data_IF_036461491056
#
_entry.id   IF_036461491056
#
_cell.length_a   1.000
_cell.length_b   1.000
_cell.length_c   1.000
_cell.angle_alpha   90.00
_cell.angle_beta   90.00
_cell.angle_gamma   90.00
#
_symmetry.space_group_name_H-M   'P 1'
#
loop_
_entity.id
_entity.type
_entity.pdbx_description
1 polymer ?
#
# COMPACT_ATOMS: atom_id res chain seq x y z
N UNK A 1 -18.71 5.90 -4.25
CA UNK A 1 -17.17 6.58 -4.47
C UNK A 1 -16.61 5.91 -3.12
N UNK A 2 -15.51 6.11 -3.65
CA UNK A 2 -14.27 5.67 -2.46
C UNK A 2 -13.90 6.93 -1.95
N UNK A 3 -14.49 7.10 -0.29
CA UNK A 3 -13.82 7.90 0.48
C UNK A 3 -12.92 7.80 1.19
N UNK A 4 -12.29 8.44 1.38
CA UNK A 4 -11.08 8.89 2.05
C UNK A 4 -11.27 9.64 3.35
N UNK A 5 -11.12 9.20 4.86
CA UNK A 5 -11.27 10.00 6.16
C UNK A 5 -9.72 9.62 6.58
N UNK A 6 -9.48 10.86 6.88
CA UNK A 6 -8.48 10.92 8.03
C UNK A 6 -8.61 11.41 8.95
N UNK A 7 -7.73 10.88 10.04
CA UNK A 7 -7.83 10.71 11.57
C UNK A 7 -6.76 10.83 11.96
N UNK A 8 -6.58 10.92 13.37
CA UNK A 8 -5.35 11.21 14.10
C UNK A 8 -5.21 8.80 14.86
N UNK A 9 -4.72 8.81 14.85
CA UNK A 9 -4.56 7.53 15.94
C UNK A 9 -3.77 8.12 17.26
N UNK A 10 -3.46 6.94 18.43
CA UNK A 10 -3.47 7.17 19.48
C UNK A 10 -1.76 7.79 19.71
N UNK A 11 -1.50 7.46 19.10
CA UNK A 11 0.17 8.07 19.00
C UNK A 11 0.38 9.90 18.34
N UNK A 12 -0.94 10.39 17.78
CA UNK A 12 -0.88 11.59 17.23
C UNK A 12 -0.48 11.28 15.50
N UNK A 13 -0.29 10.54 15.07
CA UNK A 13 -0.10 10.01 13.32
C UNK A 13 -1.10 9.97 12.66
N UNK A 14 -0.74 10.25 11.40
CA UNK A 14 -2.17 10.30 10.53
C UNK A 14 -2.75 8.99 10.04
N UNK A 15 -4.07 8.82 10.60
CA UNK A 15 -4.41 7.39 9.79
C UNK A 15 -5.55 7.72 8.71
N UNK A 16 -5.28 6.74 7.72
CA UNK A 16 -6.36 6.75 6.60
C UNK A 16 -7.55 5.93 6.46
N UNK A 17 -8.29 6.37 6.30
CA UNK A 17 -9.80 4.82 6.45
C UNK A 17 -10.18 5.63 5.15
N UNK A 18 -9.96 4.06 4.51
CA UNK A 18 -10.70 3.90 2.73
C UNK A 18 -12.28 3.19 2.82
N UNK A 19 -13.08 3.84 2.91
CA UNK A 19 -14.40 2.80 2.73
C UNK A 19 -14.33 2.58 1.00
N UNK A 20 -14.56 0.83 1.33
CA UNK A 20 -15.20 -0.01 0.08
C UNK A 20 -16.20 -0.27 0.20
N UNK A 21 -16.67 -0.98 -0.97
CA UNK A 21 -18.16 -1.46 -0.67
C UNK A 21 -18.87 -2.67 -0.01
N UNK A 22 -18.20 -3.18 0.36
CA UNK A 22 -17.90 -4.13 1.62
C UNK A 22 -16.53 -4.57 2.55
N UNK A 23 -16.67 -2.81 3.53
CA UNK A 23 -15.86 -2.53 4.55
C UNK A 23 -15.18 -1.36 4.42
N UNK A 24 -13.57 -1.78 4.60
CA UNK A 24 -12.77 -0.66 4.83
C UNK A 24 -11.46 -0.97 5.43
N UNK A 25 -10.65 0.02 4.20
CA UNK A 25 -9.20 -0.07 4.16
C UNK A 25 -8.27 0.80 5.07
N UNK A 26 -7.99 0.61 6.08
CA UNK A 26 -7.12 1.67 7.28
C UNK A 26 -5.25 1.38 6.37
N UNK A 27 -4.95 2.46 6.59
CA UNK A 27 -3.15 2.69 6.66
C UNK A 27 -2.80 3.30 7.96
N UNK A 28 -2.21 3.01 8.48
CA UNK A 28 -1.78 3.50 10.11
C UNK A 28 -0.02 3.17 9.99
N UNK A 29 0.42 4.48 10.97
CA UNK A 29 1.84 4.69 11.12
C UNK A 29 1.79 4.29 12.32
N UNK A 30 2.54 3.12 13.15
CA UNK A 30 2.11 3.08 14.56
C UNK A 30 3.30 3.82 15.43
N UNK A 31 3.35 4.31 16.73
CA UNK A 31 4.11 4.69 17.61
C UNK A 31 5.65 3.30 17.11
N UNK A 32 5.66 2.26 16.98
CA UNK A 32 6.66 1.73 16.80
C UNK A 32 7.80 2.07 15.81
N UNK A 33 7.15 3.22 14.92
CA UNK A 33 7.83 3.58 13.53
C UNK A 33 7.70 2.72 12.35
N UNK A 34 6.74 1.77 12.22
CA UNK A 34 6.32 1.34 11.35
C UNK A 34 4.83 0.89 10.52
N UNK A 35 5.01 0.60 9.73
CA UNK A 35 3.44 0.92 8.34
C UNK A 35 2.22 -0.16 8.77
N UNK A 36 1.28 -0.12 9.01
CA UNK A 36 -0.01 -1.19 9.14
C UNK A 36 -1.22 -0.91 7.71
N UNK A 37 -1.04 -1.94 7.06
CA UNK A 37 -2.15 -1.90 6.26
C UNK A 37 -2.97 -3.22 6.46
N UNK A 38 -4.72 -2.69 6.89
CA UNK A 38 -5.52 -3.47 7.53
C UNK A 38 -6.83 -2.96 6.95
N UNK A 39 -7.28 -4.37 6.52
CA UNK A 39 -8.73 -4.30 5.82
C UNK A 39 -9.76 -4.91 6.53
N UNK A 40 -10.64 -4.26 6.98
CA UNK A 40 -11.50 -4.64 7.80
C UNK A 40 -13.30 -4.49 7.19
N UNK A 41 -13.49 -6.06 6.86
CA UNK A 41 -14.94 -6.39 6.49
C UNK A 41 -15.89 -6.11 7.19
N UNK A 42 -17.22 -5.22 6.42
CA UNK A 42 -18.63 -5.18 7.07
C UNK A 42 -19.33 -6.68 7.86
N UNK A 43 -18.66 -8.20 7.04
CA UNK A 43 -19.06 -9.44 7.70
C UNK A 43 -18.30 -9.50 9.17
N UNK A 44 -19.22 -10.45 9.77
CA UNK A 44 -19.00 -10.84 11.03
C UNK A 44 -18.06 -11.72 10.99
N UNK A 45 -16.97 -11.33 12.15
CA UNK A 45 -15.58 -12.23 12.08
C UNK A 45 -15.77 -13.54 11.42
N UNK A 46 -16.45 -14.20 12.38
CA UNK A 46 -16.88 -15.83 11.82
C UNK A 46 -16.80 -16.01 10.29
N UNK A 47 -16.95 -15.57 9.64
CA UNK A 47 -17.57 -15.70 8.15
C UNK A 47 -16.55 -14.42 7.09
N UNK A 48 -16.04 -13.98 7.84
CA UNK A 48 -14.59 -13.54 6.92
C UNK A 48 -13.55 -14.50 5.99
N UNK A 49 -13.84 -14.30 4.69
CA UNK A 49 -12.97 -15.22 3.50
C UNK A 49 -11.57 -15.05 4.10
N UNK A 50 -11.25 -16.40 3.23
CA UNK A 50 -9.51 -16.16 2.81
C UNK A 50 -9.08 -14.90 2.68
N UNK A 51 -9.58 -13.93 1.57
CA UNK A 51 -9.00 -12.97 0.89
C UNK A 51 -10.36 -11.91 0.82
N UNK A 52 -10.15 -10.90 0.97
CA UNK A 52 -10.60 -9.79 0.19
C UNK A 52 -10.10 -8.73 -0.91
N UNK A 53 -11.34 -8.29 -1.71
CA UNK A 53 -10.16 -7.79 -2.81
C UNK A 53 -11.10 -6.33 -3.19
N UNK A 54 -11.09 -5.46 -3.30
CA UNK A 54 -11.52 -4.20 -3.71
C UNK A 54 -10.79 -3.21 -4.52
N UNK A 55 -11.42 -2.37 -5.42
CA UNK A 55 -10.94 -1.89 -6.81
C UNK A 55 -10.41 -0.49 -6.23
N UNK A 56 -9.58 0.23 -6.31
CA UNK A 56 -9.43 1.45 -6.61
C UNK A 56 -9.24 2.00 -8.23
N UNK A 57 -9.93 3.27 -8.33
CA UNK A 57 -10.33 3.60 -9.75
C UNK A 57 -9.52 5.30 -9.36
N UNK A 58 -9.96 5.70 -10.91
CA UNK A 58 -9.69 6.98 -11.12
C UNK A 58 -10.62 7.87 -10.65
N UNK A 59 -12.19 7.28 -9.56
CA UNK A 59 -12.93 8.17 -8.56
C UNK A 59 -12.62 8.66 -7.92
N UNK A 60 -11.63 8.57 -7.28
CA UNK A 60 -10.28 9.16 -6.26
C UNK A 60 -8.97 8.99 -6.75
N UNK A 61 -8.83 10.40 -7.24
CA UNK A 61 -7.54 10.28 -8.14
C UNK A 61 -6.43 10.51 -7.35
N UNK A 62 -6.92 11.04 -6.32
CA UNK A 62 -5.27 11.61 -5.41
C UNK A 62 -5.23 9.93 -4.99
N UNK A 63 -5.95 8.88 -4.51
CA UNK A 63 -5.39 7.62 -4.07
C UNK A 63 -5.00 7.07 -4.94
N UNK A 64 -5.71 7.11 -6.14
CA UNK A 64 -5.39 6.05 -7.37
C UNK A 64 -3.68 6.27 -7.97
N UNK A 65 -3.47 7.86 -7.91
CA UNK A 65 -2.04 8.58 -8.22
C UNK A 65 -1.12 7.73 -7.47
N UNK A 66 -1.64 8.03 -5.89
CA UNK A 66 -0.93 7.43 -4.91
C UNK A 66 -0.20 6.24 -4.59
N UNK A 67 -1.47 4.86 -5.01
CA UNK A 67 -0.89 3.75 -5.58
C UNK A 67 0.13 3.17 -7.19
N UNK A 68 -0.84 4.40 -8.25
CA UNK A 68 0.06 4.45 -9.31
C UNK A 68 1.45 4.36 -8.90
N UNK A 69 2.34 5.72 -8.23
CA UNK A 69 3.30 6.17 -7.98
C UNK A 69 3.99 5.05 -7.26
N UNK A 70 3.53 4.35 -5.82
CA UNK A 70 4.12 3.04 -5.07
C UNK A 70 4.33 2.12 -6.20
N UNK A 71 3.60 1.64 -7.47
CA UNK A 71 3.31 0.57 -8.08
C UNK A 71 4.60 0.95 -8.80
N UNK A 72 4.66 1.95 -9.58
CA UNK A 72 5.86 2.32 -10.76
C UNK A 72 7.29 2.23 -9.94
N UNK A 73 7.22 2.85 -8.59
CA UNK A 73 8.74 2.66 -7.99
C UNK A 73 9.05 1.56 -7.79
N UNK A 74 7.92 0.73 -7.30
CA UNK A 74 8.67 -0.93 -6.95
C UNK A 74 8.77 -1.72 -8.49
N UNK A 75 8.06 -1.49 -9.45
CA UNK A 75 7.76 -1.90 -10.87
C UNK A 75 9.33 -1.89 -11.54
N UNK A 76 9.82 -0.64 -11.47
CA UNK A 76 11.09 0.47 -12.19
C UNK A 76 12.46 -0.03 -11.11
N UNK A 77 12.39 -1.08 -10.12
CA UNK A 77 13.64 -1.36 -9.20
C UNK A 77 13.76 -0.15 -8.56
N UNK A 78 12.83 0.99 -7.85
CA UNK A 78 13.22 2.04 -6.90
C UNK A 78 12.85 2.37 -5.75
N UNK A 79 13.73 1.47 -5.00
CA UNK A 79 12.72 1.26 -3.29
C UNK A 79 13.02 2.74 -2.34
N UNK A 80 13.95 3.54 -3.22
CA UNK A 80 14.22 5.31 -2.18
C UNK A 80 13.87 6.07 -3.75
N UNK A 81 12.37 6.07 -3.75
CA UNK A 81 12.21 7.52 -5.06
C UNK A 81 12.48 8.66 -4.64
N UNK A 82 12.59 9.27 -5.62
CA UNK A 82 12.98 10.73 -5.69
C UNK A 82 11.78 11.54 -5.04
N UNK A 83 11.83 12.40 -4.17
CA UNK A 83 11.09 13.06 -3.81
C UNK A 83 11.46 14.38 -3.92
N UNK A 84 10.14 16.15 -4.30
CA UNK A 84 10.88 17.29 -4.48
C UNK A 84 11.88 17.76 -3.25
N UNK A 85 11.54 16.74 -1.98
CA UNK A 85 12.22 17.13 -0.74
C UNK A 85 13.71 16.99 -0.37
N UNK A 86 14.12 15.36 -1.11
CA UNK A 86 15.33 14.54 -0.62
C UNK A 86 15.44 13.45 -2.50
N UNK A 87 16.64 13.34 -2.70
CA UNK A 87 17.04 12.50 -3.42
C UNK A 87 18.08 11.46 -2.55
N UNK A 88 16.74 10.60 -2.34
CA UNK A 88 18.21 9.40 -1.81
C UNK A 88 18.11 8.01 -2.61
N UNK A 89 18.16 8.51 -3.95
CA UNK A 89 18.41 7.81 -5.02
C UNK A 89 19.71 7.09 -5.51
N UNK A 90 20.58 8.58 -4.80
CA UNK A 90 22.47 8.65 -4.91
C UNK A 90 22.96 7.70 -3.88
N UNK A 91 22.17 7.87 -2.33
CA UNK A 91 22.62 6.72 -1.73
C UNK A 91 22.36 5.33 -1.65
N UNK A 92 21.36 5.11 -2.66
CA UNK A 92 21.15 3.53 -3.10
C UNK A 92 21.62 3.42 -3.91
N UNK A 93 21.96 3.92 -4.93
CA UNK A 93 23.03 3.50 -6.22
C UNK A 93 24.42 3.46 -5.21
N UNK A 94 25.15 4.12 -4.21
CA UNK A 94 26.47 4.76 -3.97
C UNK A 94 26.83 3.27 -2.79
N UNK A 95 25.66 2.98 -1.73
CA UNK A 95 25.57 2.00 -1.26
C UNK A 95 25.25 0.59 -2.50
N UNK A 96 24.90 0.04 -3.07
CA UNK A 96 24.65 -0.78 -3.72
C UNK A 96 25.86 -1.18 -4.90
N UNK A 97 26.30 -0.04 -5.69
CA UNK A 97 27.51 0.22 -6.40
C UNK A 97 29.25 -0.39 -5.19
N UNK A 98 29.10 0.00 -4.04
CA UNK A 98 30.05 -0.36 -2.84
C UNK A 98 29.58 -1.82 -2.82
N UNK A 99 28.80 -2.57 -2.69
CA UNK A 99 28.52 -4.35 -2.02
C UNK A 99 27.87 -4.81 -2.85
N UNK A 100 28.77 -5.96 -3.43
CA UNK A 100 28.19 -6.84 -3.98
C UNK A 100 27.06 -8.04 -3.10
N UNK A 101 27.18 -7.95 -2.31
CA UNK A 101 26.57 -8.67 -1.12
C UNK A 101 24.99 -7.57 -0.79
N UNK A 102 24.91 -6.56 -1.02
CA UNK A 102 23.83 -5.85 -0.72
C UNK A 102 23.13 -5.45 -1.63
N UNK A 103 23.30 -5.63 -3.02
CA UNK A 103 23.16 -5.64 -4.60
C UNK A 103 22.21 -6.95 -4.21
N UNK A 104 22.68 -8.06 -4.26
CA UNK A 104 21.99 -9.74 -4.13
C UNK A 104 21.17 -9.59 -3.37
N UNK A 105 20.74 -9.35 -2.07
CA UNK A 105 19.98 -9.05 -1.28
C UNK A 105 18.43 -8.57 -1.77
N UNK A 106 18.80 -6.79 -2.10
CA UNK A 106 18.12 -5.97 -2.79
C UNK A 106 17.42 -7.17 -3.57
N UNK A 107 18.12 -7.46 -4.55
CA UNK A 107 17.09 -8.23 -6.16
C UNK A 107 16.92 -9.35 -5.46
N UNK A 108 17.08 -10.28 -4.68
CA UNK A 108 16.37 -11.32 -3.92
C UNK A 108 15.01 -10.76 -3.10
N UNK A 109 15.66 -9.66 -2.78
CA UNK A 109 14.14 -8.85 -1.39
C UNK A 109 13.00 -8.46 -2.78
N UNK A 110 13.68 -7.70 -4.09
CA UNK A 110 12.79 -7.48 -5.15
C UNK A 110 11.82 -8.33 -6.15
N UNK A 111 12.95 -9.86 -6.23
CA UNK A 111 11.82 -10.94 -7.21
C UNK A 111 11.12 -11.39 -6.16
N UNK A 112 11.60 -11.52 -4.95
CA UNK A 112 9.84 -11.68 -3.51
C UNK A 112 8.69 -10.70 -3.41
N UNK A 113 8.95 -9.56 -4.09
CA UNK A 113 8.36 -8.52 -3.83
C UNK A 113 7.31 -8.56 -4.90
N UNK A 114 7.76 -8.36 -6.08
CA UNK A 114 7.42 -7.72 -7.26
C UNK A 114 7.08 -9.42 -8.38
N UNK A 115 6.23 -9.65 -8.94
CA UNK A 115 6.07 -11.04 -9.45
C UNK A 115 4.95 -11.12 -10.55
N UNK A 116 5.44 -11.29 -11.75
CA UNK A 116 4.44 -11.59 -12.66
C UNK A 116 3.76 -10.03 -12.59
N UNK A 117 3.77 -8.56 -12.59
CA UNK A 117 3.33 -7.60 -12.35
C UNK A 117 2.49 -7.12 -11.24
N UNK A 118 2.44 -8.05 -10.57
CA UNK A 118 2.03 -7.59 -9.13
C UNK A 118 2.97 -7.65 -7.42
N UNK A 119 2.79 -6.93 -6.90
CA UNK A 119 3.30 -6.41 -5.47
C UNK A 119 2.80 -7.82 -4.65
N UNK A 120 3.92 -8.27 -4.13
CA UNK A 120 3.34 -9.48 -3.11
C UNK A 120 4.06 -8.75 -1.81
N UNK A 121 3.71 -8.75 -0.76
CA UNK A 121 3.86 -8.09 0.49
C UNK A 121 3.54 -9.28 1.62
N UNK A 122 4.31 -10.25 2.46
CA UNK A 122 3.46 -10.75 3.29
C UNK A 122 4.36 -10.42 4.69
N UNK A 123 3.14 -10.46 5.57
CA UNK A 123 3.03 -8.85 6.51
C UNK A 123 4.67 -9.76 7.37
N UNK A 124 5.71 -8.77 8.08
CA UNK A 124 7.01 -8.64 8.51
C UNK A 124 6.85 -9.60 10.03
N UNK A 125 5.75 -9.69 10.83
CA UNK A 125 5.05 -10.28 12.14
C UNK A 125 5.28 -11.69 11.79
N UNK A 126 5.37 -12.59 10.65
CA UNK A 126 5.27 -14.30 10.73
C UNK A 126 5.63 -14.55 9.70
N UNK A 127 5.85 -15.53 10.12
CA UNK A 127 6.29 -16.96 8.62
C UNK A 127 5.76 -16.63 7.92
N UNK A 128 6.42 -16.65 6.14
CA UNK A 128 5.73 -16.61 5.27
C UNK A 128 4.17 -17.81 4.93
N UNK A 129 3.78 -18.62 5.35
CA UNK A 129 3.11 -20.03 5.65
C UNK A 129 2.20 -19.08 6.68
N UNK A 130 2.04 -18.64 7.38
CA UNK A 130 1.33 -17.41 8.70
C UNK A 130 0.45 -16.69 8.47
N UNK A 131 1.61 -15.31 7.97
CA UNK A 131 1.54 -14.21 7.51
C UNK A 131 0.48 -13.61 6.32
N UNK A 132 -0.34 -12.63 7.33
CA UNK A 132 -1.30 -11.81 6.43
C UNK A 132 -0.57 -11.18 5.39
N UNK A 133 -0.55 -11.32 3.94
CA UNK A 133 -0.48 -10.82 2.80
C UNK A 133 -1.21 -9.60 2.06
N UNK A 134 -0.78 -8.77 1.46
CA UNK A 134 -1.36 -7.68 0.23
C UNK A 134 -0.58 -8.10 -1.08
N UNK A 135 -1.90 -7.97 -2.07
CA UNK A 135 -1.61 -8.08 -3.16
C UNK A 135 -1.85 -6.99 -4.23
N UNK A 136 -0.81 -5.57 -4.80
CA UNK A 136 -1.30 -4.93 -5.25
C UNK A 136 -1.40 -4.99 -6.91
N UNK A 137 -1.95 -5.37 -7.63
CA UNK A 137 -2.26 -5.50 -9.16
C UNK A 137 -2.77 -4.23 -9.65
N UNK A 138 -1.81 -4.22 -10.94
CA UNK A 138 -2.15 -2.80 -12.22
C UNK A 138 -3.29 -3.37 -12.79
N UNK A 139 -4.67 -2.72 -13.49
CA UNK A 139 -5.65 -3.30 -14.24
C UNK A 139 -4.88 -1.39 -15.41
N UNK A 140 -5.90 -1.62 -16.35
CA UNK A 140 -5.61 -0.57 -17.04
C UNK A 140 -5.70 0.75 -16.97
N UNK A 141 -7.09 0.99 -16.27
CA UNK A 141 -7.46 2.09 -14.86
C UNK A 141 -7.97 1.61 -13.99
N UNK A 142 -7.74 1.11 -13.28
CA UNK A 142 -7.49 0.73 -11.81
C UNK A 142 -6.24 0.03 -11.11
N UNK A 143 -6.74 0.18 -9.86
CA UNK A 143 -6.06 -1.11 -9.04
C UNK A 143 -6.65 -1.88 -8.37
N UNK A 144 -6.58 -3.27 -8.34
CA UNK A 144 -7.37 -4.37 -7.48
C UNK A 144 -6.14 -4.37 -5.97
N UNK A 145 -6.64 -4.23 -5.22
CA UNK A 145 -5.80 -4.85 -3.91
C UNK A 145 -6.19 -5.67 -3.17
N UNK A 146 -6.18 -6.68 -2.97
CA UNK A 146 -6.13 -7.81 -2.12
C UNK A 146 -5.34 -8.25 -1.15
N UNK A 147 -6.09 -8.08 0.02
CA UNK A 147 -5.73 -8.92 1.03
C UNK A 147 -6.31 -10.12 1.94
N UNK A 148 -4.77 -11.11 2.20
CA UNK A 148 -5.48 -12.73 2.53
C UNK A 148 -4.92 -12.60 4.26
N UNK A 149 -5.72 -12.82 4.43
CA UNK A 149 -5.73 -13.70 5.99
C UNK A 149 -4.36 -14.40 6.29
N UNK A 150 -4.05 -13.84 7.53
CA UNK A 150 -2.71 -14.68 8.28
C UNK A 150 -2.96 -15.82 9.07
N UNK A 151 -2.80 -16.59 9.61
CA UNK A 151 -2.62 -17.58 11.18
C UNK A 151 -1.90 -16.38 11.79
N UNK A 152 -2.28 -15.79 12.63
CA UNK A 152 -1.26 -15.45 13.66
C UNK A 152 -1.68 -15.34 14.98
N UNK A 153 -0.71 -15.60 15.98
CA UNK A 153 -0.65 -16.93 16.85
C UNK A 153 -1.83 -16.44 18.15
N UNK A 154 -2.57 -15.85 18.08
CA UNK A 154 -3.42 -15.06 18.97
C UNK A 154 -5.16 -15.87 17.97
N UNK A 155 -5.24 -16.57 17.68
CA UNK A 155 -6.75 -16.90 17.36
C UNK A 155 -7.09 -16.34 16.37
N UNK A 156 -7.10 -15.58 16.08
CA UNK A 156 -8.09 -14.65 15.12
C UNK A 156 -7.56 -14.13 13.93
N UNK A 157 -7.76 -14.54 12.58
CA UNK A 157 -7.27 -13.92 11.26
C UNK A 157 -7.78 -12.99 11.18
N UNK A 158 -6.27 -12.25 10.60
CA UNK A 158 -6.71 -10.68 10.26
C UNK A 158 -5.81 -10.47 9.01
N UNK A 159 -7.10 -9.09 8.25
CA UNK A 159 -6.01 -8.99 7.21
C UNK A 159 -5.40 -7.84 7.59
N UNK A 160 -4.56 -8.02 8.72
CA UNK A 160 -3.05 -6.32 9.08
C UNK A 160 -2.20 -7.11 8.33
N UNK A 161 -1.42 -6.17 7.68
CA UNK A 161 -0.39 -6.55 7.07
C UNK A 161 0.64 -5.03 7.38
N UNK A 162 2.18 -5.84 8.02
CA UNK A 162 2.93 -4.72 8.61
C UNK A 162 4.28 -5.01 7.64
N UNK A 163 4.62 -3.46 7.47
CA UNK A 163 5.64 -3.06 6.63
C UNK A 163 6.72 -2.55 7.90
N UNK A 164 7.53 -3.25 8.25
CA UNK A 164 8.73 -2.84 9.12
C UNK A 164 9.61 -1.82 8.61
N UNK A 165 10.15 -0.48 9.46
CA UNK A 165 11.11 0.25 8.97
C UNK A 165 12.21 -0.36 9.52
N UNK A 166 12.85 -1.50 10.44
CA UNK A 166 13.71 -1.81 10.62
C UNK A 166 13.73 -3.68 10.63
N UNK A 167 14.46 -4.20 10.02
CA UNK A 167 14.45 -5.67 10.16
C UNK A 167 13.33 -6.19 8.90
N UNK A 168 12.77 -5.52 8.12
CA UNK A 168 12.03 -6.36 7.00
C UNK A 168 12.78 -6.89 6.23
N UNK A 169 12.12 -7.75 5.92
CA UNK A 169 12.46 -9.05 4.87
C UNK A 169 12.39 -8.31 3.63
N UNK A 170 11.78 -7.56 3.22
CA UNK A 170 11.52 -6.78 1.92
C UNK A 170 12.54 -4.95 1.54
N UNK A 171 13.19 -5.22 2.67
CA UNK A 171 14.20 -4.03 2.69
C UNK A 171 15.04 -4.21 1.80
N UNK A 172 14.86 -2.88 1.15
CA UNK A 172 14.90 -1.45 1.48
C UNK A 172 13.09 -0.86 1.13
N UNK A 173 12.45 -2.25 0.21
CA UNK A 173 11.42 -0.93 -0.59
C UNK A 173 10.43 -1.07 0.62
N UNK A 174 10.60 -1.43 2.01
CA UNK A 174 9.91 -0.33 3.24
C UNK A 174 9.66 0.59 2.35
N UNK A 175 10.23 1.75 2.43
CA UNK A 175 10.66 3.15 2.04
C UNK A 175 9.66 3.77 1.01
N UNK A 176 9.41 2.85 -0.39
CA UNK A 176 8.62 3.13 -1.62
C UNK A 176 6.78 3.27 -0.64
N UNK A 177 6.88 2.06 0.36
CA UNK A 177 5.29 2.07 1.27
C UNK A 177 5.11 3.70 2.06
N UNK A 178 6.55 3.45 2.70
CA UNK A 178 6.62 4.48 3.23
C UNK A 178 6.14 6.29 3.10
N UNK A 179 6.65 6.35 1.64
CA UNK A 179 7.20 7.71 0.93
C UNK A 179 5.32 7.33 0.61
N UNK A 180 4.77 6.37 0.07
CA UNK A 180 2.73 6.44 -0.37
C UNK A 180 2.40 7.38 0.90
N UNK A 181 2.27 6.60 2.29
CA UNK A 181 2.02 7.38 3.61
C UNK A 181 2.10 8.26 3.32
N UNK A 182 3.26 8.99 3.54
CA UNK A 182 3.71 10.83 3.75
C UNK A 182 3.24 11.30 2.28
N UNK A 183 3.01 10.58 1.17
CA UNK A 183 2.33 11.52 0.10
C UNK A 183 0.93 11.25 0.88
N UNK A 184 0.35 10.80 1.16
CA UNK A 184 -1.28 10.80 1.88
C UNK A 184 -1.47 11.77 3.02
N UNK A 185 -0.72 12.10 3.82
CA UNK A 185 0.02 13.24 4.70
C UNK A 185 -0.67 14.01 4.22
N UNK A 186 -0.87 14.50 3.34
CA UNK A 186 -0.89 16.06 2.08
C UNK A 186 -2.24 15.76 2.05
N UNK A 187 -3.29 14.98 1.71
CA UNK A 187 -4.07 15.13 1.53
C UNK A 187 -4.72 15.64 2.72
N UNK A 188 -5.75 16.34 2.48
CA UNK A 188 -7.07 17.51 2.90
C UNK A 188 -8.28 16.49 3.20
N UNK A 189 -9.11 16.10 3.60
CA UNK A 189 -10.62 16.00 3.38
C UNK A 189 -11.06 17.02 3.10
N UNK A 190 -11.12 18.19 3.58
CA UNK A 190 -12.08 19.66 3.94
C UNK A 190 -12.06 20.37 2.34
N UNK A 191 -10.38 20.13 1.81
CA UNK A 191 -10.49 20.69 0.35
C UNK A 191 -9.44 19.97 -0.35
N UNK A 192 -10.92 18.56 -0.75
CA UNK A 192 -10.97 17.76 -1.98
C UNK A 192 -10.96 18.38 -3.28
N UNK A 193 -9.57 18.60 -3.73
CA UNK A 193 -9.78 19.45 -5.32
C UNK A 193 -10.10 18.22 -6.15
N UNK A 194 -11.16 19.09 -7.13
CA UNK A 194 -11.53 17.46 -7.80
C UNK A 194 -10.18 17.90 -9.04
N UNK A 195 -9.81 16.50 -9.64
CA UNK A 195 -8.39 16.27 -10.26
C UNK A 195 -9.41 16.47 -11.70
N UNK A 196 -8.84 16.63 -12.87
CA UNK A 196 -9.74 16.68 -13.80
C UNK A 196 -9.62 14.97 -14.56
N UNK A 197 -9.00 14.56 -13.98
CA UNK A 197 -8.87 12.91 -14.18
C UNK A 197 -9.82 12.57 -13.44
N UNK A 198 -10.19 12.56 -12.30
CA UNK A 198 -11.86 12.33 -11.24
C UNK A 198 -13.19 12.93 -12.21
N UNK A 199 -13.12 14.08 -12.93
CA UNK A 199 -13.91 14.83 -13.68
C UNK A 199 -13.89 13.82 -14.72
N UNK A 200 -13.18 13.30 -15.46
CA UNK A 200 -13.58 12.68 -17.04
C UNK A 200 -13.31 11.45 -17.14
N UNK A 201 -13.21 10.69 -15.63
CA UNK A 201 -13.72 9.24 -15.24
C UNK A 201 -14.83 8.99 -15.05
N UNK A 202 -15.65 9.81 -14.24
CA UNK A 202 -16.87 10.05 -13.89
C UNK A 202 -18.01 10.46 -14.83
N UNK A 203 -17.25 10.97 -15.61
CA UNK A 203 -18.04 11.38 -17.16
C UNK A 203 -18.57 9.95 -17.62
N UNK A 204 -17.19 9.40 -18.14
CA UNK A 204 -17.68 7.99 -18.53
C UNK A 204 -18.02 7.08 -18.13
N UNK A 205 -17.90 7.17 -17.13
CA UNK A 205 -18.92 6.27 -15.86
C UNK A 205 -20.48 6.25 -16.30
N UNK A 206 -20.78 7.58 -16.18
CA UNK A 206 -22.11 8.16 -16.15
C UNK A 206 -22.93 8.17 -18.50
N UNK A 207 -21.94 8.01 -18.72
CA UNK A 207 -21.70 7.73 -20.19
C UNK A 207 -22.37 6.26 -20.58
N UNK A 208 -21.34 5.45 -19.66
CA UNK A 208 -21.59 3.78 -19.71
C UNK A 208 -22.90 3.59 -18.89
N UNK A 209 -23.33 4.05 -18.22
CA UNK A 209 -24.68 3.96 -17.40
C UNK A 209 -25.93 4.25 -17.82
N UNK A 210 -26.00 5.04 -19.22
CA UNK A 210 -27.07 5.32 -20.11
C UNK A 210 -27.10 4.63 -21.54
#
# INVERSE_FOLDING_TARGET
MVEINKTKDADGYDRFKITTENGSFDIMFGGNLDLYWSYWPEEDFEDWPLSKTFTITKENYFLYQKIDELYKNIKEHRPYPKTDKDDYTFLFEELNLRNSNESKKVDYAYEKLFQNDIIKWYSDDASLEEASRVEINRLEEAFTITFYQGKEEYDFPTYSVRFRNSGSRYHPYNFAFMNMYNSLIEYDPNYHQIHIEEYLYNKKLQKIKK
#
